data_IF_799074324925
#
_entry.id   IF_799074324925
#
_cell.length_a   1.000
_cell.length_b   1.000
_cell.length_c   1.000
_cell.angle_alpha   90.00
_cell.angle_beta   90.00
_cell.angle_gamma   90.00
#
_symmetry.space_group_name_H-M   'P 1'
#
loop_
_entity.id
_entity.type
_entity.pdbx_description
1 polymer ?
#
# COMPACT_ATOMS: atom_id res chain seq x y z
N UNK A 1 -15.34 11.12 -33.27
CA UNK A 1 -14.45 9.85 -33.52
C UNK A 1 -15.02 8.66 -32.72
N UNK A 2 -15.07 7.53 -33.00
CA UNK A 2 -15.50 6.38 -32.34
C UNK A 2 -14.39 5.86 -32.18
N UNK A 3 -13.39 5.78 -30.68
CA UNK A 3 -12.47 4.91 -30.59
C UNK A 3 -12.98 3.60 -30.76
N UNK A 4 -11.35 2.79 -31.67
CA UNK A 4 -11.74 1.30 -32.62
C UNK A 4 -11.57 0.89 -30.81
N UNK A 5 -12.48 -0.26 -30.71
CA UNK A 5 -12.39 -0.95 -29.04
C UNK A 5 -11.19 -2.08 -29.28
N UNK A 6 -10.83 -1.64 -28.51
CA UNK A 6 -8.85 -2.36 -28.79
C UNK A 6 -9.32 -3.74 -28.69
N UNK A 7 -8.95 -4.83 -29.14
CA UNK A 7 -8.99 -6.15 -28.98
C UNK A 7 -8.76 -6.76 -28.42
N UNK A 8 -9.41 -8.09 -27.34
CA UNK A 8 -8.22 -8.56 -26.31
C UNK A 8 -7.88 -9.68 -26.80
N UNK A 9 -6.24 -9.91 -27.01
CA UNK A 9 -5.74 -10.83 -27.39
C UNK A 9 -5.13 -11.37 -26.88
N UNK A 10 -4.74 -12.86 -26.92
CA UNK A 10 -4.04 -13.47 -25.37
C UNK A 10 -2.35 -12.57 -25.23
N UNK A 11 -2.19 -11.79 -26.30
CA UNK A 11 -0.82 -11.31 -25.86
C UNK A 11 -1.33 -9.69 -24.97
N UNK A 12 -2.67 -8.86 -25.36
CA UNK A 12 -2.81 -8.22 -24.74
C UNK A 12 -3.12 -8.75 -23.08
N UNK A 13 -3.36 -10.05 -22.83
CA UNK A 13 -3.91 -10.43 -21.45
C UNK A 13 -3.13 -11.05 -20.80
N UNK A 14 -1.78 -11.04 -21.27
CA UNK A 14 -0.68 -11.47 -20.88
C UNK A 14 0.44 -9.88 -20.33
N UNK A 15 0.02 -8.59 -21.33
CA UNK A 15 0.49 -7.73 -21.11
C UNK A 15 -0.04 -7.48 -20.02
N UNK A 16 -1.74 -7.64 -19.66
CA UNK A 16 -2.06 -6.87 -18.39
C UNK A 16 -1.45 -7.84 -16.92
N UNK A 17 -0.60 -8.94 -16.90
CA UNK A 17 -0.49 -9.98 -15.98
C UNK A 17 -1.74 -10.75 -15.58
N UNK A 18 -2.33 -10.70 -16.78
CA UNK A 18 -3.11 -11.72 -16.05
C UNK A 18 -3.16 -13.01 -17.07
N UNK A 19 -2.74 -14.33 -16.19
CA UNK A 19 -2.77 -15.94 -16.83
C UNK A 19 -4.08 -16.42 -17.54
N UNK A 20 -3.74 -17.69 -18.68
CA UNK A 20 -5.03 -17.84 -19.46
C UNK A 20 -6.04 -18.02 -18.21
N UNK A 21 -5.57 -18.94 -17.33
CA UNK A 21 -7.13 -19.19 -16.29
C UNK A 21 -7.51 -17.79 -15.69
N UNK A 22 -6.50 -17.15 -14.93
CA UNK A 22 -7.10 -15.79 -14.71
C UNK A 22 -8.60 -14.88 -15.73
N UNK A 23 -7.93 -15.05 -16.93
CA UNK A 23 -8.97 -14.37 -18.18
C UNK A 23 -10.15 -15.79 -18.12
N UNK A 24 -10.10 -16.78 -18.52
CA UNK A 24 -11.77 -17.70 -18.05
C UNK A 24 -12.00 -17.27 -17.74
N UNK A 25 -11.97 -17.03 -16.16
CA UNK A 25 -12.56 -16.71 -14.59
C UNK A 25 -13.09 -15.20 -15.39
N UNK A 26 -12.67 -14.07 -15.76
CA UNK A 26 -12.91 -12.88 -16.17
C UNK A 26 -14.24 -13.16 -17.15
N UNK A 27 -14.25 -14.19 -18.22
CA UNK A 27 -14.91 -13.70 -19.13
C UNK A 27 -16.44 -14.89 -18.08
N UNK A 28 -16.16 -15.81 -17.02
CA UNK A 28 -17.34 -16.36 -16.70
C UNK A 28 -17.77 -15.69 -15.72
N UNK A 29 -17.33 -14.19 -15.13
CA UNK A 29 -17.83 -13.37 -14.28
C UNK A 29 -18.34 -12.44 -14.72
N UNK A 30 -17.97 -12.14 -15.85
CA UNK A 30 -18.83 -11.10 -17.04
C UNK A 30 -19.96 -11.58 -17.66
N UNK A 31 -19.94 -12.58 -17.75
CA UNK A 31 -20.62 -13.70 -19.07
C UNK A 31 -20.73 -13.21 -20.90
N UNK A 32 -19.34 -12.30 -20.56
CA UNK A 32 -18.98 -11.72 -21.95
C UNK A 32 -17.74 -11.47 -21.71
N UNK A 33 -16.54 -11.31 -23.06
CA UNK A 33 -15.45 -10.28 -23.37
C UNK A 33 -15.63 -8.98 -22.50
N UNK A 34 -14.17 -8.89 -21.75
CA UNK A 34 -13.96 -7.19 -21.28
C UNK A 34 -13.52 -6.30 -22.18
N UNK A 35 -14.17 -5.31 -21.78
CA UNK A 35 -13.42 -4.06 -22.49
C UNK A 35 -11.95 -3.89 -21.91
N UNK A 36 -11.21 -3.32 -22.70
CA UNK A 36 -10.02 -2.80 -21.89
C UNK A 36 -9.48 -2.30 -20.36
N UNK A 37 -10.57 -1.30 -20.44
CA UNK A 37 -10.88 -1.36 -19.38
C UNK A 37 -10.90 -1.85 -18.22
N UNK A 38 -12.13 -2.71 -18.15
CA UNK A 38 -12.52 -4.05 -17.60
C UNK A 38 -11.36 -4.51 -17.38
N UNK A 39 -10.38 -5.07 -18.21
CA UNK A 39 -9.55 -5.86 -18.57
C UNK A 39 -8.18 -5.38 -17.36
N UNK A 40 -8.22 -4.00 -17.54
CA UNK A 40 -7.66 -3.48 -16.75
C UNK A 40 -7.65 -3.32 -15.30
N UNK A 41 -8.77 -3.36 -14.84
CA UNK A 41 -9.52 -3.54 -14.00
C UNK A 41 -9.28 -4.97 -12.92
N UNK A 42 -9.61 -5.47 -13.28
CA UNK A 42 -8.98 -7.21 -13.17
C UNK A 42 -7.43 -6.83 -12.85
N UNK A 43 -6.85 -7.02 -13.94
CA UNK A 43 -5.82 -6.93 -13.59
C UNK A 43 -5.23 -6.11 -12.52
N UNK A 44 -5.03 -4.89 -12.01
CA UNK A 44 -4.72 -4.20 -10.93
C UNK A 44 -5.51 -4.83 -9.46
N UNK A 45 -7.18 -5.03 -9.93
CA UNK A 45 -7.35 -5.98 -8.62
C UNK A 45 -7.10 -7.34 -8.10
N UNK A 46 -6.58 -7.76 -9.14
CA UNK A 46 -6.13 -9.45 -9.17
C UNK A 46 -4.58 -9.95 -9.31
N UNK A 47 -3.84 -8.40 -8.61
CA UNK A 47 -2.24 -8.31 -9.05
C UNK A 47 -1.76 -9.08 -7.29
N UNK A 48 -0.36 -9.41 -7.08
CA UNK A 48 -0.58 -9.78 -5.58
C UNK A 48 -0.76 -9.17 -4.65
N UNK A 49 -0.39 -7.66 -4.91
CA UNK A 49 -0.26 -5.94 -4.69
C UNK A 49 -1.87 -6.17 -3.61
N UNK A 50 -2.75 -6.08 -4.67
CA UNK A 50 -4.26 -5.68 -4.20
C UNK A 50 -5.17 -6.77 -3.98
N UNK A 51 -4.64 -8.64 -4.19
CA UNK A 51 -5.56 -9.54 -3.86
C UNK A 51 -4.70 -10.47 -2.81
N UNK A 52 -3.82 -10.29 -2.29
CA UNK A 52 -2.53 -11.11 -1.83
C UNK A 52 -2.50 -12.87 -2.34
N UNK A 53 -2.49 -12.97 -3.58
CA UNK A 53 -3.08 -14.59 -4.33
C UNK A 53 -1.98 -15.23 -3.63
N UNK A 54 -0.92 -15.09 -3.87
CA UNK A 54 0.00 -16.16 -2.95
C UNK A 54 0.03 -16.22 -1.49
N UNK A 55 0.49 -15.08 -0.49
CA UNK A 55 0.61 -14.99 0.55
C UNK A 55 -0.76 -14.84 1.48
N UNK A 56 -2.02 -14.76 0.91
CA UNK A 56 -3.08 -14.83 1.85
C UNK A 56 -3.51 -16.33 2.46
N UNK A 57 -2.90 -17.45 2.11
CA UNK A 57 -2.67 -18.53 2.76
C UNK A 57 -2.01 -18.48 4.17
N UNK A 58 -0.98 -17.84 4.18
CA UNK A 58 -0.46 -17.42 5.39
C UNK A 58 -0.35 -16.31 6.33
N UNK A 59 -1.43 -15.57 5.96
CA UNK A 59 -2.27 -14.16 6.08
C UNK A 59 -3.02 -15.00 7.31
N UNK A 60 -3.80 -16.15 6.63
CA UNK A 60 -5.17 -16.34 7.61
C UNK A 60 -4.31 -16.85 8.75
N UNK A 61 -3.14 -17.10 8.91
CA UNK A 61 -2.70 -18.76 10.07
C UNK A 61 -2.78 -17.34 11.08
N UNK A 62 -2.42 -15.86 10.62
CA UNK A 62 -1.98 -15.03 12.32
C UNK A 62 -3.45 -14.95 13.07
N UNK A 63 -3.57 -14.79 14.01
CA UNK A 63 -4.59 -14.46 14.88
C UNK A 63 -5.42 -13.30 14.63
N UNK A 64 -6.46 -13.44 14.41
CA UNK A 64 -7.04 -12.07 14.01
C UNK A 64 -8.20 -11.56 14.92
N UNK A 65 -8.59 -12.84 15.73
CA UNK A 65 -9.96 -12.60 16.76
C UNK A 65 -9.51 -12.92 18.03
N UNK A 66 -9.58 -11.62 19.02
CA UNK A 66 -9.78 -11.39 20.48
C UNK A 66 -10.74 -10.40 20.64
N UNK A 67 -11.17 -11.04 22.41
CA UNK A 67 -12.41 -9.89 22.77
C UNK A 67 -11.94 -8.67 22.88
N UNK A 68 -10.76 -7.97 22.49
CA UNK A 68 -10.59 -6.76 22.16
C UNK A 68 -10.34 -6.47 20.69
N UNK A 69 -10.87 -7.12 20.00
CA UNK A 69 -10.76 -6.89 18.71
C UNK A 69 -12.28 -6.11 18.39
N UNK A 70 -12.25 -4.79 17.80
CA UNK A 70 -12.74 -4.55 16.88
C UNK A 70 -13.17 -4.65 15.42
N UNK A 71 -12.15 -4.65 15.47
CA UNK A 71 -12.59 -4.49 13.36
C UNK A 71 -10.79 -5.20 13.11
N UNK A 72 -10.79 -6.67 12.44
CA UNK A 72 -10.18 -7.46 11.80
C UNK A 72 -9.70 -6.61 10.73
N UNK A 73 -9.22 -8.25 9.64
CA UNK A 73 -8.66 -7.60 8.11
C UNK A 73 -10.50 -7.61 7.87
N UNK A 74 -10.14 -6.59 6.63
CA UNK A 74 -11.44 -6.36 5.90
C UNK A 74 -11.60 -4.89 5.83
N UNK A 75 -11.11 -4.23 6.43
CA UNK A 75 -11.02 -2.76 6.34
C UNK A 75 -9.37 -1.55 6.53
N UNK A 76 -9.62 -0.93 6.72
CA UNK A 76 -8.15 -0.27 5.89
C UNK A 76 -6.88 0.39 7.14
N UNK A 77 -7.59 0.04 8.22
CA UNK A 77 -6.56 -0.70 9.70
C UNK A 77 -7.69 -1.33 11.02
N UNK A 78 -6.41 -1.62 11.71
CA UNK A 78 -6.80 -2.74 12.65
C UNK A 78 -7.13 -1.76 13.73
N UNK A 79 -8.52 -2.48 14.39
CA UNK A 79 -8.86 -1.69 15.53
C UNK A 79 -9.38 -2.54 16.67
N UNK A 80 -8.69 -1.96 17.76
CA UNK A 80 -8.83 -2.86 18.80
C UNK A 80 -9.22 -1.58 20.29
N UNK A 81 -9.57 -2.52 20.90
CA UNK A 81 -10.37 -1.52 22.01
C UNK A 81 -9.45 -1.75 23.28
N UNK A 82 -9.01 -0.63 24.07
CA UNK A 82 -8.29 0.01 24.86
C UNK A 82 -8.78 0.47 26.38
N UNK A 83 -9.90 0.15 26.51
CA UNK A 83 -10.74 0.64 28.14
C UNK A 83 -11.29 1.40 27.38
N UNK A 84 -12.39 2.91 28.02
CA UNK A 84 -13.10 3.63 28.66
C UNK A 84 -13.30 4.52 27.57
N UNK A 85 -13.93 3.43 26.35
CA UNK A 85 -14.61 3.38 25.60
C UNK A 85 -13.58 4.58 24.12
N UNK A 86 -12.60 4.21 24.09
CA UNK A 86 -11.53 4.73 23.25
C UNK A 86 -11.04 3.21 23.22
N UNK A 87 -10.23 3.34 21.55
CA UNK A 87 -9.80 2.65 20.31
C UNK A 87 -8.55 2.98 20.34
N UNK A 88 -7.83 2.08 20.15
CA UNK A 88 -6.75 2.43 18.77
C UNK A 88 -6.91 1.93 17.84
N UNK A 89 -6.66 2.36 16.75
CA UNK A 89 -6.48 2.09 14.92
C UNK A 89 -5.32 2.35 14.74
N UNK A 90 -4.90 1.27 14.22
CA UNK A 90 -3.64 1.37 13.66
C UNK A 90 -2.94 0.98 12.16
N UNK A 91 -2.35 1.13 11.42
CA UNK A 91 -1.87 0.43 10.37
C UNK A 91 -0.18 0.25 10.39
N UNK A 92 0.27 -0.76 9.50
CA UNK A 92 2.01 -0.97 9.29
C UNK A 92 1.91 -1.17 7.37
N UNK A 93 2.59 -0.41 6.88
CA UNK A 93 3.08 -1.13 5.72
C UNK A 93 4.54 -1.05 5.30
N UNK A 94 4.68 -1.99 4.10
CA UNK A 94 6.16 -1.62 3.97
C UNK A 94 5.93 -1.10 2.74
N UNK A 95 7.18 0.19 2.37
CA UNK A 95 7.38 0.72 1.07
C UNK A 95 8.80 0.69 0.91
N UNK A 96 9.24 -0.50 0.57
CA UNK A 96 10.58 -1.07 0.38
C UNK A 96 11.01 -0.56 -1.63
N UNK A 97 10.68 -1.28 -2.21
CA UNK A 97 10.86 -0.86 -3.89
C UNK A 97 11.31 1.02 -3.84
N UNK A 98 9.67 1.35 -3.74
CA UNK A 98 9.71 2.97 -4.02
C UNK A 98 10.96 3.77 -3.01
N UNK A 99 11.07 3.04 -1.76
CA UNK A 99 12.42 3.86 -1.16
C UNK A 99 13.29 3.66 -1.17
N UNK A 100 13.85 2.65 -2.00
CA UNK A 100 15.32 2.15 -2.34
C UNK A 100 15.99 3.15 -3.91
N UNK A 101 14.28 3.66 -4.81
CA UNK A 101 14.51 4.01 -5.94
C UNK A 101 14.96 5.67 -5.45
N UNK A 102 14.00 6.46 -4.88
CA UNK A 102 13.34 7.44 -4.58
C UNK A 102 13.54 7.76 -2.91
N UNK A 103 14.25 7.41 -2.07
CA UNK A 103 14.39 7.33 -0.46
C UNK A 103 13.64 8.27 -0.03
N UNK A 104 13.62 9.41 -0.08
CA UNK A 104 12.64 10.54 0.58
C UNK A 104 11.47 10.50 0.12
N UNK A 105 10.77 10.57 -1.12
CA UNK A 105 9.60 10.46 -1.57
C UNK A 105 9.03 8.99 -1.02
N UNK A 106 9.82 7.88 -1.35
CA UNK A 106 9.28 6.61 -1.47
C UNK A 106 8.98 6.03 0.29
N UNK A 107 9.86 6.81 1.16
CA UNK A 107 9.10 7.02 2.60
C UNK A 107 8.24 7.67 2.91
N UNK A 108 8.40 9.24 2.51
CA UNK A 108 7.46 9.76 3.18
C UNK A 108 5.63 9.89 2.32
N UNK A 109 5.66 8.62 1.19
CA UNK A 109 4.66 7.99 0.94
C UNK A 109 4.12 6.80 1.50
N UNK A 110 5.60 6.26 2.41
CA UNK A 110 4.92 4.71 2.75
C UNK A 110 3.98 5.33 4.28
N UNK A 111 4.74 6.36 4.91
CA UNK A 111 4.44 7.34 6.04
C UNK A 111 2.87 7.94 5.94
N UNK A 112 3.12 8.92 4.51
CA UNK A 112 1.82 9.38 4.07
C UNK A 112 0.40 8.51 3.92
N UNK A 113 0.88 7.29 3.45
CA UNK A 113 -0.53 6.40 2.95
C UNK A 113 -1.07 5.79 4.57
N UNK A 114 -0.18 5.03 5.40
CA UNK A 114 -0.88 4.67 6.53
C UNK A 114 -1.59 5.95 7.30
N UNK A 115 -0.92 6.57 7.65
CA UNK A 115 -1.43 7.60 8.50
C UNK A 115 -3.10 8.59 7.45
N UNK A 116 -3.20 8.28 6.49
CA UNK A 116 -4.56 8.35 5.41
C UNK A 116 -4.98 6.93 5.90
N UNK A 117 -4.79 6.03 6.18
CA UNK A 117 -5.60 4.55 6.57
C UNK A 117 -5.98 4.98 7.80
N UNK A 118 -5.26 5.48 8.98
CA UNK A 118 -5.93 5.84 10.43
C UNK A 118 -6.97 6.84 10.39
N UNK A 119 -6.99 7.73 9.05
CA UNK A 119 -7.53 9.14 9.36
C UNK A 119 -9.17 8.56 8.94
N UNK A 120 -9.22 7.59 7.87
CA UNK A 120 -10.19 6.99 7.29
C UNK A 120 -11.31 6.22 7.92
N UNK A 121 -10.52 5.55 9.02
CA UNK A 121 -11.02 4.93 10.14
C UNK A 121 -12.21 5.97 11.55
N UNK A 122 -11.19 7.30 11.38
CA UNK A 122 -12.09 7.85 11.79
C UNK A 122 -10.76 8.67 13.54
N UNK A 123 -9.52 7.90 13.34
CA UNK A 123 -9.40 8.25 14.41
C UNK A 123 -8.10 9.13 13.89
N UNK A 124 -7.68 10.25 14.99
CA UNK A 124 -6.62 11.32 15.03
C UNK A 124 -5.49 10.01 14.91
N UNK A 125 -4.22 10.86 13.91
CA UNK A 125 -3.23 9.71 14.35
C UNK A 125 -2.14 10.70 15.41
N UNK A 126 -1.42 9.52 16.07
CA UNK A 126 -0.74 10.16 17.57
C UNK A 126 0.40 10.11 17.50
N UNK A 127 0.82 8.51 17.05
CA UNK A 127 2.30 8.36 16.84
C UNK A 127 2.62 7.35 15.29
N UNK A 128 4.03 7.42 15.16
CA UNK A 128 4.67 7.08 14.35
C UNK A 128 5.49 5.61 14.47
N UNK A 129 5.85 4.67 14.46
CA UNK A 129 6.79 3.93 14.59
C UNK A 129 7.58 3.09 13.27
N UNK A 130 8.53 2.73 13.43
CA UNK A 130 9.06 2.53 12.24
C UNK A 130 10.62 0.97 12.01
N UNK A 131 10.18 0.28 11.22
CA UNK A 131 11.15 -1.17 11.18
C UNK A 131 11.51 -0.91 9.96
N UNK A 132 13.12 -0.38 10.28
CA UNK A 132 14.06 -0.30 8.97
C UNK A 132 15.10 -0.71 9.12
N UNK A 133 15.70 -1.44 7.86
CA UNK A 133 16.54 -2.54 7.72
C UNK A 133 17.27 -1.73 6.26
N UNK A 134 18.80 -1.58 6.25
CA UNK A 134 19.55 -1.18 5.46
C UNK A 134 21.04 -2.09 5.23
N UNK A 135 21.35 -1.91 3.98
CA UNK A 135 22.98 -2.82 3.60
C UNK A 135 23.97 -2.35 5.21
N UNK A 136 24.76 -3.01 4.27
CA UNK A 136 26.21 -3.00 5.65
C UNK A 136 26.30 -1.10 5.30
N UNK A 137 26.78 -0.70 6.54
CA UNK A 137 27.57 0.37 6.67
C UNK A 137 28.30 0.94 5.51
N UNK A 138 29.17 0.43 5.02
CA UNK A 138 30.34 0.44 4.25
C UNK A 138 29.85 0.48 2.85
N UNK A 139 28.31 -0.08 2.54
CA UNK A 139 28.43 -0.35 0.99
C UNK A 139 27.75 1.12 0.27
N UNK A 140 27.97 1.22 -0.86
CA UNK A 140 28.05 2.52 -1.15
C UNK A 140 26.79 3.61 -1.46
N UNK A 141 25.86 3.09 -1.65
CA UNK A 141 24.37 3.08 -1.62
C UNK A 141 23.74 3.41 -0.01
N UNK A 142 24.11 2.53 0.68
CA UNK A 142 23.37 2.93 2.17
C UNK A 142 23.74 4.33 2.53
N UNK A 143 24.25 5.16 2.69
CA UNK A 143 24.66 6.45 3.49
C UNK A 143 23.53 6.98 3.28
N UNK A 144 23.08 7.11 1.73
CA UNK A 144 21.85 7.87 1.00
C UNK A 144 20.74 7.36 0.83
N UNK A 145 20.35 6.08 1.09
CA UNK A 145 18.72 6.10 1.76
C UNK A 145 18.71 6.16 2.51
N UNK A 146 19.29 5.88 3.93
CA UNK A 146 19.33 6.16 5.05
C UNK A 146 18.93 7.44 5.27
N UNK A 147 20.16 8.98 5.07
CA UNK A 147 19.54 10.13 4.99
C UNK A 147 18.02 10.03 4.12
N UNK A 148 18.01 9.38 2.59
CA UNK A 148 16.54 9.81 2.39
C UNK A 148 15.60 9.44 3.10
N UNK A 149 15.15 8.37 3.78
CA UNK A 149 14.35 7.72 4.34
C UNK A 149 14.20 8.29 5.27
N UNK A 150 15.60 8.67 6.41
CA UNK A 150 15.08 9.62 7.73
C UNK A 150 14.19 10.46 7.65
N UNK A 151 14.73 11.20 6.46
CA UNK A 151 14.26 12.78 6.06
C UNK A 151 12.84 12.89 5.49
N UNK A 152 12.35 11.29 4.86
CA UNK A 152 10.81 11.58 4.03
C UNK A 152 10.56 11.02 4.85
N UNK A 153 10.85 10.03 6.19
CA UNK A 153 9.43 9.89 7.25
C UNK A 153 9.54 11.32 8.06
N UNK A 154 10.66 11.88 8.65
CA UNK A 154 10.48 12.73 9.47
C UNK A 154 9.92 14.12 8.84
N UNK A 155 10.01 14.51 7.05
CA UNK A 155 9.68 15.68 7.02
C UNK A 155 8.59 15.36 6.68
N UNK A 156 7.35 14.13 6.27
CA UNK A 156 5.64 13.88 6.08
C UNK A 156 5.24 14.08 7.48
N UNK A 157 5.69 13.03 8.81
CA UNK A 157 5.49 13.05 10.44
C UNK A 157 5.19 14.58 10.57
N UNK A 158 6.24 15.66 10.59
CA UNK A 158 6.20 17.04 10.93
C UNK A 158 5.25 17.70 9.94
N UNK A 159 4.82 17.49 8.94
CA UNK A 159 3.70 17.95 8.38
C UNK A 159 2.46 17.74 8.49
N UNK A 160 2.24 16.43 9.26
CA UNK A 160 0.87 16.36 9.83
C UNK A 160 0.65 16.50 11.36
N UNK A 161 2.36 16.94 11.87
CA UNK A 161 2.07 17.14 13.50
C UNK A 161 2.18 15.88 14.29
N UNK A 162 2.56 14.49 13.55
CA UNK A 162 2.74 13.25 14.35
C UNK A 162 3.70 12.43 14.21
N UNK A 163 4.97 12.77 15.84
CA UNK A 163 5.95 12.54 15.64
C UNK A 163 6.60 10.87 15.63
N UNK A 164 7.71 10.60 15.52
CA UNK A 164 7.97 9.19 15.17
C UNK A 164 8.22 8.86 16.74
N UNK A 165 8.00 7.69 17.16
CA UNK A 165 8.16 7.98 18.86
C UNK A 165 9.05 6.37 19.01
N UNK A 166 8.97 5.41 18.45
CA UNK A 166 9.58 4.31 18.44
C UNK A 166 10.11 3.60 17.67
N UNK A 167 10.87 2.24 17.36
CA UNK A 167 10.83 1.20 16.36
C UNK A 167 12.46 0.80 16.42
N UNK A 168 12.94 0.40 15.05
CA UNK A 168 13.98 -0.69 14.97
C UNK A 168 15.15 -0.06 13.68
N UNK A 169 16.08 0.10 13.66
CA UNK A 169 16.97 0.26 12.43
C UNK A 169 17.71 -0.47 12.61
N UNK A 170 18.51 -1.59 11.50
CA UNK A 170 19.35 -2.49 11.56
C UNK A 170 19.97 -2.35 10.33
N UNK A 171 21.26 -2.78 10.27
CA UNK A 171 22.30 -2.87 9.07
C UNK A 171 22.26 -4.64 8.74
N UNK A 172 22.40 -5.11 7.65
CA UNK A 172 22.74 -6.17 7.47
C UNK A 172 23.05 -6.55 6.04
N UNK A 173 23.86 -7.60 5.44
CA UNK A 173 24.75 -6.85 3.84
C UNK A 173 23.27 -7.60 2.63
N UNK A 174 22.45 -8.97 3.72
CA UNK A 174 21.34 -8.62 2.67
C UNK A 174 20.51 -7.82 2.02
N UNK A 175 20.42 -6.59 2.96
CA UNK A 175 20.01 -5.43 2.66
C UNK A 175 20.23 -4.72 1.50
N UNK A 176 21.93 -5.22 1.09
CA UNK A 176 22.68 -4.20 -0.42
C UNK A 176 21.54 -3.85 -1.42
N UNK A 177 21.24 -4.91 -2.07
CA UNK A 177 20.58 -4.78 -3.08
C UNK A 177 19.06 -4.38 -3.01
N UNK A 178 18.36 -4.22 -1.92
CA UNK A 178 17.23 -3.60 -1.34
C UNK A 178 16.97 -3.35 0.34
N UNK A 179 16.13 -2.34 0.45
CA UNK A 179 16.23 -1.99 1.62
C UNK A 179 14.83 -2.03 2.33
N UNK A 180 14.23 -2.68 3.78
CA UNK A 180 13.29 -2.51 3.95
C UNK A 180 12.50 -1.13 5.11
N UNK A 181 11.81 -0.62 4.31
CA UNK A 181 10.94 0.36 5.49
C UNK A 181 9.43 -0.18 5.54
N UNK A 182 9.17 0.12 6.79
CA UNK A 182 8.12 -0.56 7.12
C UNK A 182 7.13 0.62 8.18
N UNK A 183 7.02 1.32 7.42
CA UNK A 183 5.74 2.42 8.63
C UNK A 183 4.79 1.36 9.17
N UNK A 184 4.41 2.48 10.16
CA UNK A 184 3.35 1.44 11.54
C UNK A 184 2.93 3.42 11.98
N UNK A 185 1.76 3.50 11.52
CA UNK A 185 1.02 4.94 12.36
C UNK A 185 -0.41 4.30 13.51
N UNK A 186 -0.38 4.71 14.75
CA UNK A 186 -1.41 4.40 15.69
C UNK A 186 -1.88 5.74 16.26
N UNK A 187 -3.67 5.66 16.11
CA UNK A 187 -4.24 6.87 16.43
C UNK A 187 -5.54 6.45 17.49
N UNK A 188 -6.29 7.62 18.08
CA UNK A 188 -7.04 7.05 18.57
C UNK A 188 -8.13 7.73 18.85
N UNK A 189 -9.60 6.59 18.92
CA UNK A 189 -11.21 7.21 18.61
C UNK A 189 -11.66 6.99 19.75
N UNK A 190 -12.99 7.33 19.73
CA UNK A 190 -13.93 6.79 20.49
C UNK A 190 -14.73 5.52 19.67
N UNK A 191 -14.95 4.41 20.29
CA UNK A 191 -14.86 2.86 20.12
C UNK A 191 -16.64 3.15 19.42
N UNK A 192 -17.02 4.02 19.37
CA UNK A 192 -18.79 5.03 19.44
C UNK A 192 -18.37 5.67 17.88
N UNK A 193 -17.16 6.12 17.68
CA UNK A 193 -17.20 6.83 16.23
C UNK A 193 -16.17 6.60 14.90
N UNK A 194 -16.45 5.35 14.94
CA UNK A 194 -15.37 4.58 14.04
C UNK A 194 -16.18 4.31 12.09
N UNK A 195 -15.45 4.79 11.90
CA UNK A 195 -15.42 4.71 10.17
C UNK A 195 -15.50 3.33 9.59
N UNK A 196 -16.09 3.14 8.61
CA UNK A 196 -16.12 1.61 7.30
C UNK A 196 -15.98 2.25 6.51
N UNK A 197 -14.87 1.46 5.41
CA UNK A 197 -15.57 1.88 4.19
C UNK A 197 -16.59 1.11 3.68
N UNK A 198 -17.94 2.12 3.48
CA UNK A 198 -19.32 1.70 3.15
C UNK A 198 -19.79 2.83 1.45
N UNK A 199 -19.79 2.65 0.28
CA UNK A 199 -20.26 2.98 -0.94
C UNK A 199 -21.51 2.96 -0.49
N UNK A 200 -22.56 3.52 0.09
CA UNK A 200 -23.93 3.19 0.80
C UNK A 200 -24.83 4.19 0.26
N UNK A 201 -25.94 3.92 -0.01
CA UNK A 201 -27.13 5.47 -0.44
C UNK A 201 -27.19 5.55 -2.19
N UNK A 202 -27.96 4.43 -2.68
CA UNK A 202 -28.55 4.63 -4.20
C UNK A 202 -28.55 6.01 -4.56
N UNK A 203 -27.80 6.69 -5.65
CA UNK A 203 -28.14 7.87 -5.84
C UNK A 203 -27.29 9.03 -5.05
N UNK A 204 -26.31 8.61 -3.93
CA UNK A 204 -25.70 9.64 -3.34
C UNK A 204 -24.02 9.97 -4.10
N UNK A 205 -24.06 10.99 -4.16
CA UNK A 205 -22.65 11.94 -4.76
C UNK A 205 -21.12 11.23 -4.79
N UNK A 206 -20.28 10.57 -5.35
CA UNK A 206 -19.04 10.45 -5.32
C UNK A 206 -18.40 11.64 -5.19
N UNK A 207 -17.56 12.08 -4.05
CA UNK A 207 -16.88 13.41 -4.19
C UNK A 207 -15.33 12.71 -4.06
N UNK A 208 -14.95 13.59 -5.14
CA UNK A 208 -13.00 13.32 -4.93
C UNK A 208 -12.97 14.59 -4.20
N UNK A 209 -12.13 14.75 -3.35
CA UNK A 209 -11.37 15.49 -3.03
C UNK A 209 -9.68 15.74 -2.68
N UNK A 210 -9.21 16.27 -3.63
CA UNK A 210 -7.53 16.66 -3.24
C UNK A 210 -7.53 17.22 -4.64
N UNK A 211 -5.89 17.25 -4.67
CA UNK A 211 -4.88 17.76 -5.83
C UNK A 211 -5.21 16.66 -7.03
N UNK A 212 -4.94 17.35 -8.74
CA UNK A 212 -4.90 16.96 -9.96
C UNK A 212 -4.03 15.79 -9.51
N UNK A 213 -4.53 14.70 -9.76
CA UNK A 213 -3.59 13.49 -10.23
C UNK A 213 -2.94 13.67 -11.17
N UNK A 214 -1.13 13.37 -11.29
CA UNK A 214 -0.37 13.31 -12.20
C UNK A 214 -0.39 11.70 -12.89
N UNK A 215 0.22 11.47 -13.66
CA UNK A 215 0.89 9.99 -14.28
C UNK A 215 2.32 9.74 -13.25
N UNK A 216 2.67 10.67 -12.85
CA UNK A 216 4.07 9.83 -11.75
C UNK A 216 3.40 8.63 -10.83
N UNK A 217 4.34 8.05 -10.82
CA UNK A 217 4.01 6.66 -10.07
C UNK A 217 3.18 5.53 -10.66
N UNK A 218 2.64 5.68 -12.05
CA UNK A 218 1.41 4.96 -12.46
C UNK A 218 2.25 3.17 -12.58
N UNK A 219 1.87 2.22 -12.37
CA UNK A 219 2.77 0.86 -11.84
C UNK A 219 3.29 1.03 -10.86
N UNK A 220 3.35 2.10 -10.27
CA UNK A 220 4.24 2.57 -8.57
C UNK A 220 3.39 0.77 -7.83
N UNK A 221 2.35 0.13 -7.74
CA UNK A 221 1.69 -0.10 -6.77
C UNK A 221 2.32 -2.12 -7.06
N UNK A 222 2.40 -2.29 -9.09
CA UNK A 222 2.48 -3.27 -9.21
C UNK A 222 3.81 -3.65 -9.46
N UNK A 223 4.92 -2.62 -9.06
CA UNK A 223 5.94 -2.72 -9.13
C UNK A 223 7.30 -2.94 -7.81
N UNK A 224 5.92 -2.51 -6.40
CA UNK A 224 5.90 -2.88 -5.25
C UNK A 224 5.95 -4.60 -4.93
N UNK A 225 5.61 -5.09 -5.99
CA UNK A 225 4.58 -6.78 -5.51
C UNK A 225 5.72 -7.70 -6.37
N UNK A 226 6.63 -7.06 -7.56
CA UNK A 226 7.28 -7.72 -8.75
C UNK A 226 8.99 -8.44 -8.02
N UNK A 227 9.36 -9.29 -8.51
CA UNK A 227 10.98 -9.07 -8.00
C UNK A 227 11.11 -7.89 -8.45
N UNK A 228 12.43 -7.55 -7.79
CA UNK A 228 13.57 -5.99 -7.57
C UNK A 228 14.47 -6.59 -8.14
N UNK A 229 14.91 -6.36 -9.96
CA UNK A 229 16.00 -6.90 -10.33
C UNK A 229 17.03 -5.27 -11.00
N UNK A 230 18.17 -5.69 -11.60
CA UNK A 230 18.64 -4.42 -12.05
C UNK A 230 18.32 -3.64 -12.88
N UNK A 231 17.19 -4.03 -13.24
CA UNK A 231 16.46 -3.71 -15.06
C UNK A 231 15.05 -2.95 -14.36
N UNK A 232 14.50 -2.88 -12.47
CA UNK A 232 13.74 -2.32 -12.22
C UNK A 232 13.85 -0.76 -11.99
N UNK A 233 14.95 -0.27 -11.45
CA UNK A 233 15.19 0.94 -11.82
C UNK A 233 15.02 2.05 -13.38
N UNK A 234 14.90 0.82 -14.13
CA UNK A 234 15.10 1.66 -15.75
C UNK A 234 13.20 1.41 -15.50
N UNK A 235 12.30 1.22 -15.17
CA UNK A 235 10.83 0.84 -15.34
C UNK A 235 10.14 1.90 -14.70
N UNK A 236 10.68 2.38 -13.76
CA UNK A 236 10.15 3.76 -13.28
C UNK A 236 10.80 5.20 -13.49
N UNK A 237 11.55 5.00 -14.46
CA UNK A 237 12.02 6.74 -14.62
C UNK A 237 10.46 7.13 -15.55
N UNK A 238 10.40 8.32 -15.70
CA UNK A 238 9.66 8.89 -16.32
C UNK A 238 9.30 9.05 -17.68
#
# INVERSE_FOLDING_TARGET
>A
MSAQATAITPDVVRAHGLSPDDYNRVLEILGREPNITELGIFSVMWSEHCSYKSSKKWLKRLPTTAPWVICGPGENAGVIDIGDGLAAIFKMESHNHPSFIEPYQGAATGVGGILRDVFTMGARPVANLNALRFGEPSHPKTRHLVAGVVAGIGGYGNCVGVPTVGGSTEFHSSYNGNILVNAMTVGIARTDRIFYSAASGVGNPVVYVGSKTGRDGIHGATMASAEFDDQAEAMVAP
#
